data_IF_162038103639
#
_entry.id   IF_162038103639
#
_cell.length_a   1.000
_cell.length_b   1.000
_cell.length_c   1.000
_cell.angle_alpha   90.00
_cell.angle_beta   90.00
_cell.angle_gamma   90.00
#
_symmetry.space_group_name_H-M   'P 1'
#
loop_
_entity.id
_entity.type
_entity.pdbx_description
1 polymer ?
#
# COMPACT_ATOMS: atom_id res chain seq x y z
N UNK A 1 -39.27 47.63 -7.95
CA UNK A 1 -39.12 45.69 -8.31
C UNK A 1 -37.60 45.53 -7.63
N UNK A 2 -37.88 44.59 -6.67
CA UNK A 2 -36.28 44.22 -6.18
C UNK A 2 -35.87 42.87 -6.62
N UNK A 3 -34.95 42.51 -7.36
CA UNK A 3 -34.93 41.25 -7.44
C UNK A 3 -34.01 40.51 -5.99
N UNK A 4 -34.75 39.59 -5.86
CA UNK A 4 -33.76 39.15 -4.24
C UNK A 4 -32.73 37.66 -5.37
N UNK A 5 -31.50 37.98 -5.06
CA UNK A 5 -30.57 37.22 -5.32
C UNK A 5 -30.97 36.30 -4.53
N UNK A 6 -31.12 34.74 -4.82
CA UNK A 6 -31.24 33.82 -4.03
C UNK A 6 -29.69 33.06 -4.00
N UNK A 7 -29.06 32.35 -3.78
CA UNK A 7 -27.97 31.48 -4.16
C UNK A 7 -27.50 31.42 -2.90
N UNK A 8 -27.38 31.02 -1.64
CA UNK A 8 -26.46 30.80 -0.65
C UNK A 8 -25.39 29.19 -1.16
N UNK A 9 -24.12 29.64 -1.50
CA UNK A 9 -23.28 28.32 -2.52
C UNK A 9 -24.36 26.78 -1.77
N UNK A 10 -24.70 26.40 -2.15
CA UNK A 10 -24.92 25.02 -1.58
C UNK A 10 -23.48 24.52 -0.77
N UNK A 11 -23.40 24.15 0.42
CA UNK A 11 -22.25 23.54 1.64
C UNK A 11 -21.94 22.10 0.57
N UNK A 12 -21.22 21.14 -0.13
CA UNK A 12 -21.13 20.68 -0.47
C UNK A 12 -21.40 19.45 0.13
N UNK A 13 -22.26 18.35 0.11
CA UNK A 13 -22.77 17.65 0.72
C UNK A 13 -21.76 16.55 0.88
N UNK A 14 -21.67 16.82 2.49
CA UNK A 14 -20.23 15.61 2.72
C UNK A 14 -20.68 14.02 2.39
N UNK A 15 -19.88 13.42 1.92
CA UNK A 15 -19.84 12.27 1.90
C UNK A 15 -19.22 11.63 1.93
N UNK A 16 -19.38 10.11 2.18
CA UNK A 16 -17.77 9.00 2.63
C UNK A 16 -16.36 9.27 2.03
N UNK A 17 -17.08 9.63 0.69
CA UNK A 17 -15.64 9.54 -0.75
C UNK A 17 -15.25 10.76 -0.25
N UNK A 18 -15.81 11.67 0.01
CA UNK A 18 -14.94 13.13 -0.13
C UNK A 18 -14.96 13.47 0.97
N UNK A 19 -14.93 12.95 1.96
CA UNK A 19 -14.20 12.52 3.25
C UNK A 19 -12.57 11.68 3.44
N UNK A 20 -12.57 10.77 2.50
CA UNK A 20 -11.72 9.95 1.98
C UNK A 20 -10.43 10.59 0.84
N UNK A 21 -10.98 11.07 -0.20
CA UNK A 21 -10.19 12.04 -0.60
C UNK A 21 -10.41 13.12 -0.28
N UNK A 22 -10.42 13.69 0.61
CA UNK A 22 -9.92 14.92 1.61
C UNK A 22 -9.06 13.87 2.38
N UNK A 23 -9.31 13.23 3.51
CA UNK A 23 -7.96 12.81 4.39
C UNK A 23 -6.69 12.36 3.27
N UNK A 24 -6.33 12.00 2.13
CA UNK A 24 -5.14 11.47 1.16
C UNK A 24 -4.82 12.69 1.38
N UNK A 25 -5.76 14.03 0.43
CA UNK A 25 -4.96 15.63 0.49
C UNK A 25 -4.29 15.89 1.65
N UNK A 26 -4.81 15.79 2.79
CA UNK A 26 -4.32 16.19 3.94
C UNK A 26 -3.03 15.56 4.08
N UNK A 27 -2.51 14.21 3.75
CA UNK A 27 -1.45 13.45 4.16
C UNK A 27 -0.43 13.91 3.51
N UNK A 28 -0.80 14.32 2.03
CA UNK A 28 0.00 14.76 0.82
C UNK A 28 0.34 16.22 1.18
N UNK A 29 -0.40 16.75 1.86
CA UNK A 29 0.26 17.99 2.38
C UNK A 29 1.12 18.31 3.65
N UNK A 30 0.37 17.84 4.58
CA UNK A 30 0.73 18.14 5.94
C UNK A 30 1.48 16.29 6.81
N UNK A 31 1.52 15.13 5.68
CA UNK A 31 2.48 14.05 6.20
C UNK A 31 1.37 13.74 7.36
N UNK A 32 1.79 12.17 7.51
CA UNK A 32 1.00 11.36 8.76
C UNK A 32 1.12 11.50 10.13
N UNK A 33 2.60 12.43 10.55
CA UNK A 33 2.08 12.59 11.89
C UNK A 33 1.07 14.20 12.36
N UNK A 34 0.94 14.93 11.28
CA UNK A 34 -0.17 16.18 11.49
C UNK A 34 -1.68 15.42 10.81
N UNK A 35 -1.56 14.05 10.49
CA UNK A 35 -2.96 13.59 10.49
C UNK A 35 -3.93 13.43 11.92
N UNK A 36 -4.95 14.22 11.79
CA UNK A 36 -5.93 14.29 12.85
C UNK A 36 -7.50 14.25 12.36
N UNK A 37 -8.74 13.88 12.79
CA UNK A 37 -9.94 13.90 12.86
C UNK A 37 -10.11 15.56 12.56
N UNK A 38 -9.89 15.93 13.75
CA UNK A 38 -9.97 17.51 13.79
C UNK A 38 -9.16 18.23 12.98
N UNK A 39 -8.49 17.86 11.66
CA UNK A 39 -7.74 18.89 11.01
C UNK A 39 -8.50 18.54 9.48
N UNK A 40 -8.47 17.31 9.56
CA UNK A 40 -9.85 16.57 8.39
C UNK A 40 -10.95 17.48 8.45
N UNK A 41 -11.78 17.49 9.86
CA UNK A 41 -12.99 18.57 9.47
C UNK A 41 -12.69 20.05 8.92
N UNK A 42 -11.55 20.20 9.92
CA UNK A 42 -11.22 22.01 9.32
C UNK A 42 -11.07 22.25 7.75
N UNK A 43 -10.31 21.15 7.23
CA UNK A 43 -9.90 20.94 5.75
C UNK A 43 -11.80 20.79 5.10
N UNK A 44 -12.50 20.16 5.55
CA UNK A 44 -13.91 20.28 4.73
C UNK A 44 -14.78 21.09 5.34
N UNK A 45 -14.22 22.18 5.97
CA UNK A 45 -15.33 23.08 6.52
C UNK A 45 -15.89 22.88 7.44
N UNK A 46 -16.18 21.66 8.29
CA UNK A 46 -16.79 20.89 8.84
C UNK A 46 -16.43 21.09 10.29
N UNK A 47 -17.60 21.08 11.34
CA UNK A 47 -16.85 20.56 13.00
C UNK A 47 -16.83 19.08 12.72
N UNK A 48 -15.85 18.43 13.57
CA UNK A 48 -15.58 16.67 13.70
C UNK A 48 -16.73 16.12 13.90
N UNK A 49 -18.14 16.02 14.90
CA UNK A 49 -19.25 15.35 14.92
C UNK A 49 -19.31 15.26 13.55
N UNK A 50 -19.72 16.28 12.75
CA UNK A 50 -19.95 15.86 11.11
C UNK A 50 -19.30 14.59 10.92
N UNK A 51 -18.25 14.48 10.85
CA UNK A 51 -17.23 13.27 10.10
C UNK A 51 -17.78 11.92 10.72
N UNK A 52 -18.09 11.93 12.16
CA UNK A 52 -18.59 10.59 12.58
C UNK A 52 -20.22 10.39 12.61
N UNK A 53 -20.61 11.31 11.13
CA UNK A 53 -22.06 10.91 10.77
C UNK A 53 -21.79 9.52 9.81
N UNK A 54 -20.72 9.51 9.14
CA UNK A 54 -20.19 8.96 8.40
C UNK A 54 -19.21 7.51 8.12
N UNK A 55 -18.35 7.81 9.14
CA UNK A 55 -17.20 7.44 9.46
C UNK A 55 -17.57 6.89 11.17
N UNK A 56 -17.38 5.90 11.78
CA UNK A 56 -17.42 5.46 12.75
C UNK A 56 -15.91 5.95 13.79
N UNK A 57 -15.32 6.12 13.50
CA UNK A 57 -13.95 5.74 14.37
C UNK A 57 -12.44 6.51 12.98
N UNK A 58 -11.57 6.81 13.49
CA UNK A 58 -10.23 7.04 12.94
C UNK A 58 -9.61 5.64 11.98
N UNK A 59 -10.16 4.76 12.78
CA UNK A 59 -9.72 3.28 12.06
C UNK A 59 -10.23 2.71 11.08
N UNK A 60 -11.75 3.04 11.38
CA UNK A 60 -13.00 3.04 10.01
C UNK A 60 -12.58 4.15 8.40
N UNK A 61 -12.36 5.04 8.74
CA UNK A 61 -11.93 5.71 7.81
C UNK A 61 -10.46 5.46 7.14
N UNK A 62 -9.55 4.74 7.40
CA UNK A 62 -8.20 4.09 7.18
C UNK A 62 -8.29 3.58 6.52
N UNK A 63 -9.40 2.09 7.26
CA UNK A 63 -9.86 0.98 6.53
C UNK A 63 -10.61 1.21 4.97
N UNK A 64 -11.20 2.55 5.18
CA UNK A 64 -11.96 3.04 3.73
C UNK A 64 -10.75 3.74 2.85
N UNK A 65 -10.11 4.14 3.67
CA UNK A 65 -8.70 4.68 2.69
C UNK A 65 -7.96 3.49 1.51
N UNK A 66 -7.58 2.73 2.76
CA UNK A 66 -7.44 1.29 2.09
C UNK A 66 -7.99 0.36 0.82
N UNK A 67 -9.84 0.24 1.10
CA UNK A 67 -10.22 0.01 0.69
C UNK A 67 -10.17 0.66 -0.93
N UNK A 68 -10.25 2.35 -1.23
CA UNK A 68 -10.16 2.95 -1.85
C UNK A 68 -9.06 3.00 -2.68
N UNK A 69 -7.81 3.11 -2.26
CA UNK A 69 -6.39 1.92 -2.63
C UNK A 69 -6.73 1.31 -3.95
N UNK A 70 -7.06 -0.13 -3.34
CA UNK A 70 -6.99 -1.04 -4.07
C UNK A 70 -8.19 -0.87 -4.69
N UNK A 71 -9.40 -0.31 -4.93
CA UNK A 71 -10.32 -0.33 -5.85
C UNK A 71 -10.38 -0.15 -7.40
N UNK A 72 -9.13 0.18 -7.38
CA UNK A 72 -8.81 0.75 -9.45
C UNK A 72 -7.87 -0.54 -9.75
N UNK A 73 -8.27 -1.34 -8.76
CA UNK A 73 -7.35 -2.59 -9.11
C UNK A 73 -8.06 -4.09 -10.35
N UNK A 74 -8.01 -3.97 -11.49
CA UNK A 74 -9.18 -4.44 -12.17
C UNK A 74 -9.50 -6.18 -12.24
N UNK A 75 -10.18 -5.95 -11.41
CA UNK A 75 -10.09 -8.12 -10.99
C UNK A 75 -10.48 -8.66 -12.05
N UNK A 76 -11.09 -8.47 -12.76
CA UNK A 76 -11.78 -9.09 -14.30
C UNK A 76 -10.62 -9.27 -15.30
N UNK A 77 -9.76 -8.68 -14.90
CA UNK A 77 -8.56 -9.12 -15.92
C UNK A 77 -7.70 -10.22 -15.50
N UNK A 78 -7.43 -10.51 -13.95
CA UNK A 78 -6.82 -11.42 -13.77
C UNK A 78 -7.27 -13.00 -13.67
N UNK A 79 -8.64 -12.76 -13.62
CA UNK A 79 -9.29 -14.25 -13.89
C UNK A 79 -8.91 -15.45 -15.40
N UNK A 80 -8.34 -14.41 -16.22
CA UNK A 80 -7.97 -15.30 -17.56
C UNK A 80 -6.62 -16.09 -17.65
N UNK A 81 -5.86 -15.05 -16.68
CA UNK A 81 -4.51 -15.23 -16.82
C UNK A 81 -3.90 -16.89 -15.73
N UNK A 82 -3.17 -17.46 -16.00
CA UNK A 82 -2.46 -18.62 -15.16
C UNK A 82 -2.18 -17.67 -13.64
N UNK A 83 -2.63 -18.57 -12.64
CA UNK A 83 -2.53 -18.51 -11.63
C UNK A 83 -0.92 -17.64 -10.97
N UNK A 84 0.32 -17.85 -11.87
CA UNK A 84 1.62 -17.58 -11.71
C UNK A 84 1.35 -16.05 -12.16
N UNK A 85 0.82 -15.67 -13.50
CA UNK A 85 0.48 -14.34 -14.13
C UNK A 85 -0.48 -13.62 -13.15
N UNK A 86 -1.54 -14.18 -12.85
CA UNK A 86 -2.42 -13.13 -12.07
C UNK A 86 -2.31 -12.81 -10.63
N UNK A 87 -1.39 -13.84 -9.86
CA UNK A 87 -0.46 -13.01 -8.62
C UNK A 87 0.46 -12.26 -8.84
N UNK A 88 1.41 -12.25 -10.02
CA UNK A 88 2.40 -11.33 -10.34
C UNK A 88 1.82 -10.10 -10.43
N UNK A 89 1.03 -9.75 -11.65
CA UNK A 89 0.01 -8.96 -11.71
C UNK A 89 -0.77 -8.64 -10.65
N UNK A 90 -1.30 -8.54 -9.94
CA UNK A 90 -1.87 -8.49 -8.63
C UNK A 90 -1.10 -7.85 -7.51
N UNK A 91 -0.08 -8.67 -7.26
CA UNK A 91 1.43 -7.78 -6.05
C UNK A 91 1.68 -6.38 -7.02
N UNK A 92 1.94 -6.49 -7.85
CA UNK A 92 2.76 -5.47 -8.86
C UNK A 92 1.34 -4.51 -8.82
N UNK A 93 0.22 -4.31 -9.47
CA UNK A 93 -0.94 -3.65 -8.97
C UNK A 93 -1.60 -3.01 -7.53
N UNK A 94 -0.82 -3.83 -6.71
CA UNK A 94 -1.48 -3.55 -5.54
C UNK A 94 -0.25 -2.30 -4.88
N UNK A 95 1.15 -2.86 -5.18
CA UNK A 95 2.44 -2.31 -4.88
C UNK A 95 1.94 -1.12 -5.35
N UNK A 96 1.72 -0.87 -6.67
CA UNK A 96 0.91 0.49 -7.65
C UNK A 96 0.04 1.62 -6.53
N UNK A 97 -0.76 0.29 -6.42
CA UNK A 97 -1.91 1.03 -5.50
C UNK A 97 -1.38 2.33 -4.43
N UNK A 98 -0.54 1.31 -3.39
CA UNK A 98 0.01 1.91 -2.36
C UNK A 98 0.98 3.09 -2.59
N UNK A 99 1.48 2.78 -3.71
CA UNK A 99 2.33 4.35 -4.04
C UNK A 99 1.82 5.59 -4.47
N UNK A 100 0.58 5.51 -5.02
CA UNK A 100 -0.41 6.54 -5.54
C UNK A 100 -0.62 7.27 -4.96
N UNK A 101 0.11 7.63 -3.03
CA UNK A 101 0.04 8.42 -2.09
C UNK A 101 0.67 7.98 -1.13
N UNK A 102 2.05 7.93 -1.21
CA UNK A 102 3.01 7.39 -0.70
C UNK A 102 3.03 7.91 1.06
N UNK A 103 2.60 8.89 1.23
CA UNK A 103 2.33 9.54 2.51
C UNK A 103 1.06 9.06 3.41
N UNK A 104 0.42 7.93 2.71
CA UNK A 104 -0.46 7.67 3.62
C UNK A 104 -0.18 5.99 3.72
N UNK A 105 0.65 5.61 2.77
CA UNK A 105 1.66 4.65 3.43
C UNK A 105 1.89 3.90 4.64
N UNK A 106 2.13 4.52 5.01
CA UNK A 106 2.70 4.51 6.45
C UNK A 106 1.50 4.58 7.66
N UNK A 107 0.31 5.02 7.12
CA UNK A 107 -1.02 5.42 8.10
C UNK A 107 -1.32 4.13 8.40
N UNK A 108 -1.53 3.74 7.06
CA UNK A 108 -2.41 2.17 6.26
C UNK A 108 -1.49 1.12 7.25
N UNK A 109 -0.72 0.92 6.81
CA UNK A 109 -0.02 -0.20 7.29
C UNK A 109 0.03 -0.31 9.13
N UNK A 110 0.37 1.13 9.50
CA UNK A 110 0.40 0.97 11.35
C UNK A 110 -1.20 0.97 11.63
N UNK A 111 -2.02 0.61 11.00
CA UNK A 111 -3.89 0.56 10.99
C UNK A 111 -3.93 -0.62 11.09
N UNK A 112 -4.09 -1.65 12.07
CA UNK A 112 -4.69 -2.71 11.68
C UNK A 112 -6.18 -2.61 11.55
N UNK A 113 -6.11 -3.86 10.70
CA UNK A 113 -7.50 -4.51 9.48
C UNK A 113 -8.77 -4.52 10.50
N UNK A 114 -9.78 -4.17 10.61
CA UNK A 114 -11.06 -4.71 11.68
C UNK A 114 -11.38 -5.55 10.83
N UNK A 115 -12.50 -6.85 11.48
CA UNK A 115 -12.73 -7.95 10.55
C UNK A 115 -14.19 -7.74 10.06
N UNK A 116 -14.88 -6.06 10.43
CA UNK A 116 -16.07 -5.51 9.26
C UNK A 116 -15.64 -5.02 7.98
N UNK A 117 -13.96 -4.76 7.70
CA UNK A 117 -13.87 -4.09 7.05
C UNK A 117 -13.73 -4.32 5.77
N UNK A 118 -14.27 -3.59 4.48
CA UNK A 118 -14.32 -4.43 3.12
C UNK A 118 -12.65 -4.57 2.53
N UNK A 119 -12.16 -4.16 3.45
CA UNK A 119 -11.04 -4.93 2.86
C UNK A 119 -10.72 -5.80 3.25
N UNK A 120 -11.52 -6.86 3.12
CA UNK A 120 -11.12 -8.16 2.81
C UNK A 120 -10.95 -8.43 1.39
N UNK A 121 -11.66 -7.51 0.59
CA UNK A 121 -11.31 -7.85 -0.97
C UNK A 121 -10.53 -8.46 -1.76
N UNK A 122 -8.87 -7.52 -0.32
CA UNK A 122 -7.88 -7.82 -1.10
C UNK A 122 -6.93 -9.30 -0.98
N UNK A 123 -7.60 -9.95 0.22
CA UNK A 123 -7.50 -11.13 0.35
C UNK A 123 -8.10 -12.22 0.01
N UNK A 124 -9.59 -11.82 -0.51
CA UNK A 124 -10.53 -12.10 -1.20
C UNK A 124 -9.82 -13.01 -2.79
N UNK A 125 -9.44 -11.67 -3.32
CA UNK A 125 -8.65 -12.15 -4.35
C UNK A 125 -7.14 -12.83 -4.34
N UNK A 126 -6.41 -12.46 -3.61
CA UNK A 126 -5.43 -13.56 -3.95
C UNK A 126 -5.30 -14.74 -3.27
N UNK A 127 -6.22 -15.28 -2.25
CA UNK A 127 -7.23 -16.13 -1.60
C UNK A 127 -7.47 -17.04 -2.80
N UNK A 128 -8.36 -16.61 -3.51
CA UNK A 128 -8.92 -16.94 -4.93
C UNK A 128 -7.96 -17.72 -6.05
N UNK A 129 -7.06 -16.62 -6.26
CA UNK A 129 -5.94 -17.35 -7.31
C UNK A 129 -5.36 -18.38 -6.79
N UNK A 130 -4.70 -18.13 -5.11
CA UNK A 130 -4.08 -19.44 -4.58
C UNK A 130 -4.98 -20.67 -4.63
N UNK A 131 -6.22 -20.77 -4.23
CA UNK A 131 -7.02 -21.27 -4.39
C UNK A 131 -6.49 -22.50 -5.85
N UNK A 132 -7.30 -21.48 -6.64
CA UNK A 132 -7.04 -21.82 -8.56
C UNK A 132 -5.94 -22.71 -8.58
N UNK A 133 -4.71 -22.28 -7.90
CA UNK A 133 -3.62 -22.94 -8.11
C UNK A 133 -3.24 -24.44 -7.03
N UNK A 134 -4.56 -24.63 -6.40
CA UNK A 134 -4.22 -25.72 -5.60
C UNK A 134 -3.16 -25.75 -4.60
N UNK A 135 -3.21 -24.58 -3.76
CA UNK A 135 -2.76 -24.16 -2.85
C UNK A 135 -3.65 -24.75 -1.26
N UNK A 136 -2.95 -25.65 -0.41
CA UNK A 136 -3.76 -26.07 0.54
C UNK A 136 -4.14 -24.86 1.55
N UNK A 137 -5.09 -24.81 1.87
CA UNK A 137 -6.12 -23.51 3.06
C UNK A 137 -5.26 -23.52 3.88
N UNK A 138 -4.37 -23.79 4.84
CA UNK A 138 -3.31 -23.58 5.57
C UNK A 138 -2.34 -22.73 5.07
N UNK A 139 -1.77 -23.23 3.82
CA UNK A 139 -0.61 -22.59 3.50
C UNK A 139 -1.05 -21.36 2.71
N UNK A 140 -2.02 -20.78 2.19
CA UNK A 140 -2.95 -19.76 1.30
C UNK A 140 -2.64 -18.41 2.54
N UNK A 141 -2.37 -18.30 3.44
CA UNK A 141 -2.30 -17.47 4.52
C UNK A 141 -1.32 -17.25 4.49
N UNK A 142 0.06 -17.64 4.90
CA UNK A 142 1.09 -17.92 4.76
C UNK A 142 2.02 -17.09 3.72
N UNK A 143 1.42 -17.73 2.58
CA UNK A 143 1.89 -17.11 1.36
C UNK A 143 1.44 -15.71 1.02
N UNK A 144 0.00 -15.32 1.59
CA UNK A 144 -0.56 -14.13 1.37
C UNK A 144 0.40 -12.93 2.13
N UNK A 145 0.63 -13.18 3.67
CA UNK A 145 1.26 -13.43 4.46
C UNK A 145 2.72 -12.66 4.18
N UNK A 146 3.24 -12.87 3.18
CA UNK A 146 4.79 -13.34 2.48
C UNK A 146 4.65 -12.54 1.27
N UNK A 147 3.76 -12.09 0.75
CA UNK A 147 3.41 -11.55 -0.62
C UNK A 147 3.26 -10.07 0.06
N UNK A 148 2.06 -9.55 1.13
CA UNK A 148 1.57 -9.10 1.49
C UNK A 148 3.55 -7.48 1.82
N UNK A 149 3.84 -8.78 3.08
CA UNK A 149 5.45 -8.05 3.91
C UNK A 149 6.21 -7.46 2.56
N UNK A 150 6.31 -8.11 1.37
CA UNK A 150 6.89 -8.15 0.29
C UNK A 150 6.64 -6.89 -0.30
N UNK A 151 5.24 -6.81 -0.57
CA UNK A 151 4.67 -5.78 -1.51
C UNK A 151 5.12 -3.98 0.20
N UNK A 152 4.60 -4.55 1.39
CA UNK A 152 4.48 -3.15 1.91
C UNK A 152 6.05 -3.05 2.32
N UNK A 153 6.74 -3.89 2.54
CA UNK A 153 8.62 -3.82 2.58
C UNK A 153 9.13 -2.23 1.35
N UNK A 154 8.56 -3.18 0.39
CA UNK A 154 8.96 -1.97 -0.86
C UNK A 154 8.68 -1.05 -1.54
N UNK A 155 7.35 -0.31 -0.36
CA UNK A 155 6.47 0.76 -0.81
C UNK A 155 7.00 1.16 0.18
N UNK A 156 7.40 1.26 1.52
CA UNK A 156 8.11 1.65 2.76
C UNK A 156 9.41 2.25 2.17
N UNK A 157 10.32 1.31 1.38
CA UNK A 157 11.69 1.89 0.97
C UNK A 157 11.55 2.78 -0.09
N UNK A 158 10.71 3.07 -0.57
CA UNK A 158 10.21 4.20 -1.41
C UNK A 158 9.73 5.80 -0.65
N UNK A 159 8.89 5.60 0.73
CA UNK A 159 8.79 6.62 1.70
C UNK A 159 9.50 7.10 2.57
N UNK A 160 10.50 6.13 2.97
CA UNK A 160 11.55 6.25 3.96
C UNK A 160 12.83 5.47 3.02
N UNK A 161 13.49 6.46 2.11
CA UNK A 161 14.57 5.99 1.30
C UNK A 161 15.63 5.93 2.29
N UNK A 162 16.46 4.82 2.49
CA UNK A 162 17.91 4.46 2.99
C UNK A 162 17.61 3.77 4.23
N UNK A 163 16.55 3.69 4.72
CA UNK A 163 16.05 2.99 6.25
C UNK A 163 16.32 1.73 6.37
N UNK A 164 16.44 0.92 5.28
CA UNK A 164 17.02 -0.34 5.37
C UNK A 164 18.42 -0.32 4.94
N UNK A 165 19.13 0.61 4.56
CA UNK A 165 20.62 0.49 3.83
C UNK A 165 21.60 1.35 5.00
N UNK A 166 20.97 1.96 5.89
CA UNK A 166 21.70 2.86 7.19
C UNK A 166 21.93 1.97 8.05
N UNK A 167 21.25 0.34 7.94
CA UNK A 167 21.98 -0.47 9.04
C UNK A 167 23.34 -1.40 8.38
N UNK A 168 23.68 -1.45 7.33
CA UNK A 168 24.81 -1.98 7.13
C UNK A 168 26.06 -0.88 7.13
N UNK A 169 27.11 -0.99 8.71
CA UNK A 169 28.30 -0.32 8.64
C UNK A 169 28.53 -0.01 7.44
N UNK A 170 28.89 0.96 7.17
CA UNK A 170 29.85 1.69 6.16
C UNK A 170 31.14 2.09 6.76
N UNK A 171 32.35 1.57 6.74
CA UNK A 171 33.35 2.50 6.52
C UNK A 171 33.14 4.13 6.45
N UNK A 172 33.91 4.87 6.54
CA UNK A 172 34.15 6.03 6.76
C UNK A 172 34.17 6.59 5.11
N UNK A 173 33.97 5.78 4.14
CA UNK A 173 34.08 5.52 2.86
C UNK A 173 32.49 5.34 2.21
N UNK A 174 31.97 4.22 2.66
CA UNK A 174 30.69 4.10 2.28
C UNK A 174 30.87 2.40 1.52
N UNK A 175 32.49 1.79 2.19
CA UNK A 175 31.91 0.39 1.60
C UNK A 175 32.33 -0.71 2.52
N UNK A 176 31.55 -1.65 2.05
CA UNK A 176 31.09 -2.88 2.91
C UNK A 176 32.00 -3.58 2.50
N UNK A 177 32.85 -4.12 3.22
CA UNK A 177 33.89 -5.13 3.55
C UNK A 177 33.33 -6.84 3.38
N UNK A 178 33.24 -7.70 2.69
CA UNK A 178 32.95 -9.05 2.23
C UNK A 178 34.07 -9.58 3.28
N UNK A 179 33.36 -10.57 4.38
CA UNK A 179 34.44 -11.66 4.89
C UNK A 179 35.31 -12.38 3.88
N UNK A 180 35.81 -11.55 2.87
CA UNK A 180 37.04 -12.45 1.72
C UNK A 180 37.61 -10.85 0.96
N UNK A 181 37.45 -10.08 2.41
CA UNK A 181 38.35 -8.98 1.42
C UNK A 181 37.93 -8.19 0.22
N UNK A 182 37.15 -8.51 -0.60
CA UNK A 182 36.33 -7.80 -1.65
C UNK A 182 35.46 -6.49 -1.38
N UNK A 183 36.25 -5.18 -1.59
CA UNK A 183 35.72 -4.38 -1.42
C UNK A 183 34.49 -4.12 -2.32
N UNK A 184 33.08 -4.27 -2.14
CA UNK A 184 31.63 -3.80 -2.36
C UNK A 184 31.54 -2.04 -2.45
N UNK A 185 31.77 -1.43 -2.78
CA UNK A 185 31.21 -0.21 -3.05
C UNK A 185 29.45 -0.34 -3.38
N UNK A 186 28.54 -0.82 -2.30
CA UNK A 186 27.23 -1.05 -2.25
C UNK A 186 26.91 0.66 -2.57
N UNK A 187 27.03 1.30 -1.70
CA UNK A 187 26.48 2.97 -1.43
C UNK A 187 26.63 3.44 -3.31
N UNK A 188 27.79 3.17 -3.39
CA UNK A 188 28.23 3.71 -5.18
C UNK A 188 27.06 3.18 -6.52
N UNK A 189 26.66 2.19 -6.14
CA UNK A 189 25.73 1.28 -6.81
C UNK A 189 24.70 1.70 -6.74
N UNK A 190 24.13 1.61 -5.31
CA UNK A 190 23.09 1.97 -4.94
C UNK A 190 22.38 3.40 -5.40
N UNK A 191 23.87 4.55 -5.12
CA UNK A 191 23.32 5.54 -5.49
C UNK A 191 23.23 5.93 -7.39
N UNK A 192 23.89 5.41 -7.93
CA UNK A 192 23.58 5.33 -9.63
C UNK A 192 23.03 4.70 -10.41
N UNK A 193 22.26 4.22 -9.69
CA UNK A 193 20.53 3.52 -10.01
C UNK A 193 20.09 3.72 -9.28
N UNK A 194 18.57 4.74 -9.83
CA UNK A 194 18.04 5.61 -9.46
C UNK A 194 16.58 4.41 -8.14
N UNK A 195 16.94 5.20 -7.30
CA UNK A 195 16.35 4.44 -6.11
C UNK A 195 15.30 4.04 -6.61
N UNK A 196 14.08 3.88 -7.26
CA UNK A 196 13.09 3.44 -7.61
C UNK A 196 12.92 2.06 -8.65
N UNK A 197 14.17 2.02 -9.22
CA UNK A 197 14.60 1.29 -10.18
C UNK A 197 14.87 -0.41 -9.69
N UNK A 198 16.17 0.27 -8.27
CA UNK A 198 16.53 -0.78 -7.74
C UNK A 198 15.26 -1.71 -6.87
N UNK A 199 14.57 -0.67 -5.62
CA UNK A 199 13.22 -1.02 -5.46
C UNK A 199 12.48 -1.51 -5.86
N UNK A 200 12.04 -1.34 -7.34
CA UNK A 200 11.02 -2.50 -8.09
C UNK A 200 11.53 -4.07 -8.87
N UNK A 201 12.89 -3.44 -8.88
CA UNK A 201 14.03 -4.90 -8.83
C UNK A 201 13.99 -6.18 -8.02
N UNK A 202 14.38 -5.55 -6.95
CA UNK A 202 14.24 -6.22 -5.68
C UNK A 202 13.15 -6.75 -5.36
N UNK A 203 11.56 -5.87 -5.11
CA UNK A 203 10.53 -6.58 -5.31
C UNK A 203 9.91 -7.94 -5.98
N UNK A 204 10.19 -7.08 -7.40
CA UNK A 204 10.18 -8.15 -8.59
C UNK A 204 11.22 -9.43 -8.28
N UNK A 205 12.14 -9.54 -7.66
CA UNK A 205 13.00 -10.69 -7.23
C UNK A 205 12.17 -11.80 -6.50
N UNK A 206 12.04 -11.08 -5.44
CA UNK A 206 10.95 -11.16 -4.13
C UNK A 206 10.07 -12.59 -4.41
N UNK A 207 9.20 -11.34 -5.26
CA UNK A 207 8.16 -11.73 -5.74
C UNK A 207 7.91 -13.13 -6.53
N UNK A 208 8.52 -13.04 -7.94
CA UNK A 208 9.13 -14.37 -8.53
C UNK A 208 9.53 -15.88 -7.71
N UNK A 209 10.24 -15.62 -6.64
CA UNK A 209 10.68 -16.55 -6.07
C UNK A 209 9.68 -16.68 -5.06
N UNK A 210 9.39 -16.27 -4.42
CA UNK A 210 7.66 -16.60 -3.54
C UNK A 210 6.90 -17.52 -5.17
N UNK A 211 6.55 -16.88 -6.13
CA UNK A 211 6.08 -17.57 -6.97
C UNK A 211 6.26 -19.31 -7.49
N UNK A 212 7.34 -19.13 -7.65
CA UNK A 212 8.49 -20.35 -7.91
C UNK A 212 8.71 -21.27 -7.22
N UNK A 213 8.46 -20.93 -5.70
CA UNK A 213 8.33 -21.76 -4.59
C UNK A 213 6.95 -22.60 -4.59
N UNK A 214 5.62 -21.90 -4.48
CA UNK A 214 4.54 -21.82 -4.55
C UNK A 214 4.36 -22.73 -5.51
N UNK A 215 5.27 -22.60 -6.56
CA UNK A 215 4.33 -23.51 -8.02
C UNK A 215 5.24 -25.16 -7.92
N UNK A 216 6.30 -25.31 -7.38
CA UNK A 216 7.80 -26.31 -7.15
C UNK A 216 6.28 -26.97 -5.98
N UNK A 217 5.57 -26.74 -4.53
CA UNK A 217 5.03 -27.09 -3.74
C UNK A 217 3.50 -27.81 -4.39
N UNK A 218 3.31 -27.09 -5.31
CA UNK A 218 1.97 -27.40 -6.03
C UNK A 218 1.95 -28.60 -6.87
N UNK A 219 3.20 -28.49 -7.66
CA UNK A 219 3.44 -29.52 -8.50
C UNK A 219 4.11 -31.06 -7.83
N UNK A 220 4.02 -30.80 -6.63
CA UNK A 220 4.50 -32.40 -5.72
C UNK A 220 3.31 -32.86 -4.97
N UNK A 221 1.78 -32.03 -4.76
CA UNK A 221 0.74 -32.89 -4.43
C UNK A 221 0.34 -32.63 -5.11
#
# INVERSE_FOLDING_TARGET
>A
MSQRVAGRPATPILTQQGIVDAAFALLEEAGPEEFSMGRLARSLGVRTPALYNHVDNRQHLVNLMRRDMVRSIERNMLADLPWTEALFHFAVLFREALLRVPAAVELIVATPISEESESGVIYEEMGRILRRAGVAVPRILMVMVAIESLIVGAALDIVAPGAHVATVPADDRGTVRSSHGEVMDLGEAYARQARTSVSYQSFEFGLRAIISAVEREVSQS
#
